data_IF_195615504810
#
_entry.id   IF_195615504810
#
_cell.length_a   1.000
_cell.length_b   1.000
_cell.length_c   1.000
_cell.angle_alpha   90.00
_cell.angle_beta   90.00
_cell.angle_gamma   90.00
#
_symmetry.space_group_name_H-M   'P 1'
#
loop_
_entity.id
_entity.type
_entity.pdbx_description
1 polymer ?
#
# COMPACT_ATOMS: atom_id res chain seq x y z
N UNK A 1 -13.94 -44.63 7.68
CA UNK A 1 -13.15 -43.49 7.12
C UNK A 1 -13.81 -42.58 7.04
N UNK A 2 -13.44 -41.87 8.25
CA UNK A 2 -13.55 -40.05 8.37
C UNK A 2 -13.12 -39.15 7.26
N UNK A 3 -13.40 -38.90 6.32
CA UNK A 3 -12.42 -37.30 5.70
C UNK A 3 -12.35 -36.52 6.86
N UNK A 4 -11.40 -35.86 7.52
CA UNK A 4 -11.38 -35.04 8.34
C UNK A 4 -10.97 -33.92 6.74
N UNK A 5 -11.75 -33.07 6.64
CA UNK A 5 -11.77 -31.63 6.00
C UNK A 5 -11.03 -31.21 6.63
N UNK A 6 -9.97 -30.34 6.43
CA UNK A 6 -8.57 -29.74 6.71
C UNK A 6 -9.69 -28.67 6.79
N UNK A 7 -10.01 -27.78 7.78
CA UNK A 7 -9.85 -26.10 7.59
C UNK A 7 -9.39 -25.90 7.76
N UNK A 8 -8.32 -25.30 6.56
CA UNK A 8 -7.35 -24.40 6.24
C UNK A 8 -8.04 -22.98 7.10
N UNK A 9 -7.56 -22.95 8.14
CA UNK A 9 -7.63 -21.63 9.29
C UNK A 9 -7.22 -20.42 8.90
N UNK A 10 -8.03 -19.27 7.90
CA UNK A 10 -7.53 -18.60 7.56
C UNK A 10 -6.79 -17.53 8.61
N UNK A 11 -5.89 -16.59 8.15
CA UNK A 11 -5.70 -15.20 9.17
C UNK A 11 -6.61 -14.67 9.37
N UNK A 12 -6.21 -14.29 10.56
CA UNK A 12 -7.55 -13.55 11.99
C UNK A 12 -7.48 -12.02 11.42
N UNK A 13 -7.97 -12.07 10.10
CA UNK A 13 -7.68 -9.99 10.01
C UNK A 13 -8.04 -9.15 11.11
N UNK A 14 -8.73 -9.48 12.08
CA UNK A 14 -8.66 -8.76 13.13
C UNK A 14 -7.20 -8.26 13.91
N UNK A 15 -6.14 -9.29 13.36
CA UNK A 15 -4.99 -8.58 13.76
C UNK A 15 -3.91 -8.39 12.62
N UNK A 16 -5.04 -7.00 12.30
CA UNK A 16 -4.07 -6.76 11.38
C UNK A 16 -4.47 -4.82 11.12
N UNK A 17 -2.96 -4.08 10.98
CA UNK A 17 -3.73 -2.79 11.15
C UNK A 17 -3.11 -2.52 9.56
N UNK A 18 -4.14 -1.82 9.07
CA UNK A 18 -4.15 -0.78 7.92
C UNK A 18 -3.02 0.93 8.25
N UNK A 19 -2.48 0.49 7.01
CA UNK A 19 -1.54 2.28 6.80
C UNK A 19 -1.74 2.60 5.23
N UNK A 20 -2.40 3.26 5.13
CA UNK A 20 -2.33 4.16 3.53
C UNK A 20 -1.78 5.82 3.84
N UNK A 21 -1.11 5.43 2.83
CA UNK A 21 -0.08 7.02 2.51
C UNK A 21 -0.67 7.72 1.88
N UNK A 22 -1.27 8.88 1.78
CA UNK A 22 -2.13 9.22 1.34
C UNK A 22 -1.16 10.65 0.18
N UNK A 23 0.23 10.95 0.42
CA UNK A 23 0.93 11.90 0.04
C UNK A 23 1.97 11.13 -0.62
N UNK A 24 2.64 9.73 -0.87
CA UNK A 24 3.44 9.37 -1.54
C UNK A 24 3.07 9.53 -3.45
N UNK A 25 4.78 9.58 -3.76
CA UNK A 25 4.24 10.04 -5.28
C UNK A 25 3.58 11.06 -6.36
N UNK A 26 3.14 12.16 -5.26
CA UNK A 26 2.86 13.44 -5.70
C UNK A 26 3.41 14.19 -6.78
N UNK A 27 4.79 14.48 -6.57
CA UNK A 27 5.87 14.95 -7.96
C UNK A 27 5.44 14.25 -9.48
N UNK A 28 5.01 13.26 -9.20
CA UNK A 28 4.97 12.41 -10.72
C UNK A 28 3.73 13.21 -11.02
N UNK A 29 2.68 13.43 -10.56
CA UNK A 29 1.39 13.87 -11.09
C UNK A 29 0.88 15.72 -10.67
N UNK A 30 2.45 16.33 -10.41
CA UNK A 30 2.05 17.53 -10.00
C UNK A 30 1.26 18.45 -9.96
N UNK A 31 0.55 18.84 -11.08
CA UNK A 31 -0.52 19.23 -12.00
C UNK A 31 -1.85 19.00 -11.32
N UNK A 32 -1.42 18.35 -10.75
CA UNK A 32 -3.54 17.35 -10.37
C UNK A 32 -3.26 17.29 -8.20
N UNK A 33 -1.95 17.54 -7.50
CA UNK A 33 -1.61 17.52 -6.39
C UNK A 33 -1.49 18.88 -6.08
N UNK A 34 -1.73 20.06 -7.17
CA UNK A 34 -0.87 21.09 -6.23
C UNK A 34 -1.73 22.01 -5.31
N UNK A 35 -2.87 21.26 -4.91
CA UNK A 35 -4.03 21.77 -4.08
C UNK A 35 -4.78 20.58 -3.07
N UNK A 36 -3.82 19.51 -3.27
CA UNK A 36 -4.83 18.16 -2.99
C UNK A 36 -3.97 17.19 -2.92
N UNK A 37 -4.15 16.53 -1.96
CA UNK A 37 -3.24 14.51 -2.18
C UNK A 37 -3.12 14.19 -2.89
N UNK A 38 -2.44 13.19 -3.64
CA UNK A 38 -2.53 12.35 -4.83
C UNK A 38 -3.98 11.09 -4.00
N UNK A 39 -4.49 11.20 -2.85
CA UNK A 39 -5.00 10.08 -2.37
C UNK A 39 -6.69 10.48 -2.76
N UNK A 40 -6.72 12.10 -2.89
CA UNK A 40 -7.63 12.87 -3.27
C UNK A 40 -7.91 13.34 -4.40
N UNK A 41 -7.10 12.71 -5.56
CA UNK A 41 -7.11 13.08 -6.28
C UNK A 41 -8.55 12.13 -7.66
N UNK A 42 -9.49 12.98 -7.84
CA UNK A 42 -10.88 12.22 -8.80
C UNK A 42 -10.10 11.34 -9.65
N UNK A 43 -10.94 9.91 -9.47
CA UNK A 43 -10.79 8.75 -10.88
C UNK A 43 -11.88 8.14 -10.91
N UNK A 44 -12.10 7.88 -12.29
CA UNK A 44 -13.65 7.41 -13.27
C UNK A 44 -14.64 8.02 -13.31
N UNK A 45 -14.82 9.44 -12.95
CA UNK A 45 -15.91 10.37 -12.46
C UNK A 45 -16.18 10.44 -11.43
N UNK A 46 -16.07 9.47 -10.58
CA UNK A 46 -16.93 9.04 -9.26
C UNK A 46 -16.69 8.71 -8.12
N UNK A 47 -14.97 8.39 -8.22
CA UNK A 47 -13.90 8.07 -7.30
C UNK A 47 -13.00 8.68 -6.98
N UNK A 48 -12.34 8.81 -5.68
CA UNK A 48 -11.16 9.65 -5.59
C UNK A 48 -9.83 8.24 -5.25
N UNK A 49 -8.70 8.39 -5.34
CA UNK A 49 -7.75 7.14 -5.86
C UNK A 49 -7.50 6.78 -4.10
N UNK A 50 -7.96 6.95 -3.29
CA UNK A 50 -7.97 6.59 -1.45
C UNK A 50 -9.07 5.72 -1.37
N UNK A 51 -10.00 5.82 -2.25
CA UNK A 51 -11.62 4.67 -2.27
C UNK A 51 -11.05 2.93 -2.56
N UNK A 52 -9.81 3.09 -3.62
CA UNK A 52 -9.07 1.72 -3.59
C UNK A 52 -8.77 1.46 -2.35
N UNK A 53 -7.85 2.03 -2.18
CA UNK A 53 -7.30 1.00 -1.07
C UNK A 53 -7.64 0.49 0.06
N UNK A 54 -8.48 1.83 0.57
CA UNK A 54 -9.49 1.94 1.67
C UNK A 54 -10.19 0.33 1.24
N UNK A 55 -11.68 0.93 0.62
CA UNK A 55 -12.26 -0.66 -0.12
C UNK A 55 -11.87 -2.15 0.16
N UNK A 56 -10.56 -1.63 -0.22
CA UNK A 56 -10.00 -3.50 -0.11
C UNK A 56 -9.20 -3.82 1.08
N UNK A 57 -8.94 -2.64 1.87
CA UNK A 57 -8.92 -3.54 3.41
C UNK A 57 -10.35 -3.25 3.80
N UNK A 58 -11.26 -2.95 4.07
CA UNK A 58 -12.58 -3.39 4.67
C UNK A 58 -12.69 -3.89 3.61
N UNK A 59 -13.32 -4.50 2.45
CA UNK A 59 -13.82 -5.83 1.60
C UNK A 59 -12.80 -7.14 2.20
N UNK A 60 -11.55 -6.56 2.21
CA UNK A 60 -10.38 -7.79 3.18
C UNK A 60 -11.05 -7.96 4.81
N UNK A 61 -11.92 -7.40 5.39
CA UNK A 61 -12.41 -7.43 6.91
C UNK A 61 -10.67 -6.85 7.47
N UNK A 62 -10.25 -5.71 7.27
CA UNK A 62 -9.17 -5.38 8.03
C UNK A 62 -10.13 -3.48 8.14
N UNK A 63 -9.91 -3.97 9.72
CA UNK A 63 -11.22 -2.44 9.91
C UNK A 63 -10.46 -1.42 10.68
N UNK A 64 -9.52 -1.96 10.94
CA UNK A 64 -8.53 -0.71 11.63
C UNK A 64 -7.25 -0.67 10.93
N UNK A 65 -7.36 1.23 10.48
CA UNK A 65 -6.93 2.00 9.18
C UNK A 65 -6.64 3.17 9.23
N UNK A 66 -5.40 3.36 9.63
CA UNK A 66 -4.43 4.71 9.77
C UNK A 66 -4.52 5.09 8.26
N UNK A 67 -4.54 6.87 7.79
CA UNK A 67 -4.44 7.34 6.47
C UNK A 67 -3.44 8.58 7.21
N UNK A 68 -2.25 8.42 6.74
CA UNK A 68 -0.52 9.37 6.64
C UNK A 68 -1.10 10.34 6.09
N UNK A 69 -1.53 11.58 6.61
CA UNK A 69 -1.16 12.20 5.38
C UNK A 69 0.24 13.89 5.78
N UNK A 70 0.15 14.53 4.66
CA UNK A 70 1.59 15.78 4.87
C UNK A 70 1.16 16.77 4.85
N UNK A 71 0.04 17.34 3.13
CA UNK A 71 -0.05 18.66 3.46
C UNK A 71 -0.67 18.93 2.14
N UNK A 72 -1.78 19.72 2.20
CA UNK A 72 -2.90 19.81 1.08
C UNK A 72 -4.31 18.55 1.68
N UNK A 73 -4.25 18.24 2.54
CA UNK A 73 -5.47 16.81 2.83
C UNK A 73 -6.81 17.54 3.41
N UNK A 74 -6.96 18.86 2.98
CA UNK A 74 -8.51 19.25 3.04
C UNK A 74 -9.30 18.58 2.67
N UNK A 75 -9.08 18.27 0.92
CA UNK A 75 -9.83 17.59 0.33
C UNK A 75 -10.30 16.17 0.53
N UNK A 76 -9.02 15.88 1.21
CA UNK A 76 -9.11 14.18 1.23
C UNK A 76 -10.09 13.90 2.88
N UNK A 77 -9.67 14.81 3.99
CA UNK A 77 -10.84 14.89 5.22
C UNK A 77 -11.96 15.03 4.82
N UNK A 78 -12.75 16.03 3.93
CA UNK A 78 -13.82 16.39 3.28
C UNK A 78 -14.63 15.01 2.50
N UNK A 79 -13.92 14.44 1.98
CA UNK A 79 -13.93 12.96 0.98
C UNK A 79 -14.58 11.95 2.51
N UNK A 80 -13.26 12.27 3.19
CA UNK A 80 -13.87 10.44 3.90
C UNK A 80 -14.77 10.69 5.29
N UNK A 81 -15.09 12.46 5.43
CA UNK A 81 -15.84 11.99 6.79
C UNK A 81 -15.04 11.41 7.89
N UNK A 82 -16.50 11.07 8.25
CA UNK A 82 -16.15 9.60 9.47
C UNK A 82 -15.96 8.93 9.34
N UNK A 83 -15.80 8.25 7.72
CA UNK A 83 -15.59 6.81 7.38
C UNK A 83 -16.84 5.58 7.40
N UNK A 84 -18.08 7.01 7.25
CA UNK A 84 -19.40 6.04 7.20
C UNK A 84 -19.93 5.39 6.24
N UNK A 85 -18.80 5.79 4.56
CA UNK A 85 -19.40 4.84 3.56
C UNK A 85 -18.69 3.58 3.32
N UNK A 86 -18.03 3.60 4.15
CA UNK A 86 -16.92 2.03 4.77
C UNK A 86 -17.18 1.51 6.20
N UNK A 87 -18.04 1.87 6.39
CA UNK A 87 -18.32 1.33 7.89
C UNK A 87 -17.46 1.30 9.13
N UNK A 88 -16.38 2.40 8.91
CA UNK A 88 -15.32 2.77 9.31
C UNK A 88 -15.41 3.87 10.91
N UNK A 89 -16.76 3.87 10.78
CA UNK A 89 -16.98 5.26 11.89
C UNK A 89 -17.50 4.53 13.10
N UNK A 90 -16.10 3.82 14.06
CA UNK A 90 -16.34 2.65 15.12
C UNK A 90 -15.24 2.95 16.38
N UNK A 91 -16.16 2.64 17.60
CA UNK A 91 -15.51 3.09 18.57
C UNK A 91 -14.03 2.41 19.44
N UNK A 92 -13.77 1.10 18.76
CA UNK A 92 -12.87 0.48 18.46
C UNK A 92 -12.40 -0.32 17.23
N UNK A 93 -10.79 0.29 17.04
CA UNK A 93 -10.83 0.24 15.31
C UNK A 93 -11.29 1.64 14.43
N UNK A 94 -11.36 1.30 13.28
CA UNK A 94 -11.99 2.35 12.42
C UNK A 94 -11.21 2.89 12.20
N UNK A 95 -11.15 4.37 10.80
CA UNK A 95 -10.70 4.85 10.43
C UNK A 95 -10.12 6.30 11.12
N UNK A 96 -8.76 5.98 10.93
CA UNK A 96 -7.98 7.43 11.72
C UNK A 96 -7.50 8.14 10.78
N UNK A 97 -7.41 9.52 10.73
CA UNK A 97 -6.56 10.48 9.46
C UNK A 97 -5.77 10.52 10.56
N UNK A 98 -4.25 10.57 10.39
CA UNK A 98 -3.56 10.71 10.89
C UNK A 98 -2.37 11.84 10.04
N UNK A 99 -2.93 13.34 10.78
CA UNK A 99 -1.72 14.63 10.37
C UNK A 99 -0.65 14.51 10.79
N UNK A 100 0.03 15.50 9.95
CA UNK A 100 1.59 15.36 10.77
C UNK A 100 1.48 16.06 12.06
N UNK A 101 2.62 15.76 13.12
CA UNK A 101 1.94 15.63 14.41
C UNK A 101 3.47 16.51 15.37
N UNK A 102 3.11 17.30 15.98
CA UNK A 102 4.48 17.56 17.11
C UNK A 102 5.04 19.14 16.11
N UNK A 103 5.97 19.50 16.86
CA UNK A 103 6.79 20.67 16.42
C UNK A 103 7.36 20.56 15.64
N UNK A 104 7.53 19.52 14.97
CA UNK A 104 8.26 19.41 13.36
C UNK A 104 8.07 20.47 12.31
N UNK A 105 8.37 21.50 11.92
CA UNK A 105 8.52 22.21 10.58
C UNK A 105 8.51 21.43 9.71
N UNK A 106 9.19 20.27 9.49
CA UNK A 106 9.78 19.47 8.84
C UNK A 106 8.67 18.23 8.06
N UNK A 107 8.13 18.54 7.42
CA UNK A 107 7.44 17.12 6.43
C UNK A 107 8.24 16.63 6.18
N UNK A 108 8.01 14.82 6.53
CA UNK A 108 8.67 13.37 6.47
C UNK A 108 9.15 13.39 4.73
N UNK A 109 10.38 12.86 4.76
CA UNK A 109 11.14 12.70 3.41
C UNK A 109 10.47 11.38 2.68
N UNK A 110 9.95 10.12 3.52
CA UNK A 110 10.13 8.94 2.78
C UNK A 110 9.13 8.10 4.45
N UNK A 111 8.56 6.92 3.87
CA UNK A 111 7.55 6.21 4.16
C UNK A 111 8.38 5.47 6.14
N UNK A 112 9.73 5.01 6.27
CA UNK A 112 10.01 5.42 7.99
C UNK A 112 9.65 6.90 8.29
N UNK A 113 10.13 7.59 8.22
CA UNK A 113 9.93 8.73 8.78
C UNK A 113 8.29 9.33 9.15
N UNK A 114 7.39 9.26 8.09
CA UNK A 114 6.48 9.15 8.32
C UNK A 114 5.88 8.60 9.13
N UNK A 115 6.27 7.06 9.38
CA UNK A 115 5.70 5.78 10.30
C UNK A 115 6.09 6.54 11.73
N UNK A 116 7.78 6.82 11.75
CA UNK A 116 7.62 7.29 12.92
C UNK A 116 6.55 8.18 13.43
N UNK A 117 6.15 9.39 13.08
CA UNK A 117 5.13 10.41 13.23
C UNK A 117 4.35 9.88 14.13
N UNK A 118 4.05 9.03 13.30
CA UNK A 118 2.63 8.16 13.95
C UNK A 118 2.89 6.50 14.35
N UNK A 119 3.87 6.78 15.44
CA UNK A 119 4.37 5.14 16.09
C UNK A 119 3.71 5.15 16.82
N UNK A 120 2.76 5.88 17.90
CA UNK A 120 1.93 5.90 19.47
C UNK A 120 0.95 5.16 18.90
N UNK A 121 0.28 5.85 17.63
CA UNK A 121 -0.82 4.89 16.82
C UNK A 121 -0.61 3.09 17.00
N UNK A 122 0.54 3.11 15.84
CA UNK A 122 1.05 1.60 15.57
C UNK A 122 0.95 0.56 16.86
N UNK A 123 1.89 1.29 17.77
CA UNK A 123 2.33 0.52 19.05
C UNK A 123 0.82 -0.01 19.86
N UNK A 124 -0.05 1.39 19.35
CA UNK A 124 -1.10 1.08 20.94
C UNK A 124 -2.56 0.22 20.05
N UNK A 125 -1.96 -0.20 18.58
CA UNK A 125 -3.10 -1.11 18.11
C UNK A 125 -2.34 -2.79 18.73
N UNK A 126 -3.85 -3.20 18.79
CA UNK A 126 -3.54 -4.61 18.87
C UNK A 126 -2.93 -6.46 17.65
N UNK A 127 -2.93 -5.22 16.43
CA UNK A 127 -2.85 -5.95 15.58
C UNK A 127 -0.65 -6.41 15.76
N UNK A 128 -0.86 -7.59 14.97
CA UNK A 128 0.24 -8.53 15.15
C UNK A 128 0.94 -8.30 13.48
N UNK A 129 0.19 -7.62 12.21
CA UNK A 129 0.47 -7.63 10.88
C UNK A 129 0.25 -5.98 10.71
N UNK A 130 0.93 -5.49 10.24
CA UNK A 130 1.04 -4.16 8.97
C UNK A 130 0.55 -4.84 8.17
N UNK A 131 -0.57 -3.55 7.07
CA UNK A 131 -0.33 -3.89 5.71
C UNK A 131 -0.32 -2.27 5.41
N UNK A 132 0.82 -2.01 4.76
CA UNK A 132 1.49 -0.86 4.04
C UNK A 132 0.77 -0.51 2.25
N UNK A 133 0.17 0.23 2.65
CA UNK A 133 -0.34 0.26 1.62
C UNK A 133 -0.22 2.39 0.81
N UNK A 134 0.37 2.31 -0.23
CA UNK A 134 -0.05 3.76 -0.92
C UNK A 134 -1.42 4.19 -1.48
N UNK A 135 -1.60 5.30 -1.82
CA UNK A 135 -3.03 5.31 -3.11
C UNK A 135 -2.06 6.02 -4.24
N UNK A 136 -1.58 5.15 -4.65
CA UNK A 136 -1.60 5.58 -6.28
C UNK A 136 -1.63 4.35 -7.05
N UNK A 137 -2.28 3.20 -6.60
CA UNK A 137 -2.79 1.92 -7.59
C UNK A 137 -4.00 2.02 -7.68
N UNK A 138 -5.02 1.48 -8.34
CA UNK A 138 -6.34 1.35 -8.94
C UNK A 138 -6.34 0.03 -9.21
N UNK A 139 -6.53 -0.74 -8.65
CA UNK A 139 -7.30 -1.73 -8.42
C UNK A 139 -8.10 -2.99 -7.44
N UNK A 140 -8.58 -3.94 -7.60
CA UNK A 140 -9.28 -4.48 -6.91
C UNK A 140 -8.69 -5.77 -5.97
N UNK A 141 -8.43 -5.74 -4.37
CA UNK A 141 -7.12 -6.51 -4.41
C UNK A 141 -7.69 -7.16 -2.99
N UNK A 142 -7.72 -8.45 -2.68
CA UNK A 142 -8.24 -9.30 -1.62
C UNK A 142 -7.11 -9.48 -0.65
N UNK A 143 -6.79 -8.66 0.38
CA UNK A 143 -5.37 -9.02 0.65
C UNK A 143 -5.38 -10.27 1.98
N UNK A 144 -6.59 -11.02 2.15
CA UNK A 144 -6.55 -11.99 2.95
C UNK A 144 -5.09 -13.02 2.30
N UNK A 145 -5.53 -13.46 1.05
CA UNK A 145 -4.92 -14.47 0.80
C UNK A 145 -3.20 -13.93 0.98
N UNK A 146 -2.53 -13.32 0.58
CA UNK A 146 -1.66 -12.14 0.69
C UNK A 146 -0.71 -12.47 2.44
N UNK A 147 -1.81 -11.95 3.45
CA UNK A 147 -1.54 -12.03 4.61
C UNK A 147 -1.32 -13.71 5.20
N UNK A 148 -1.90 -14.07 4.57
CA UNK A 148 -2.12 -15.74 4.71
C UNK A 148 -0.96 -16.28 4.53
N UNK A 149 -0.20 -16.28 2.72
CA UNK A 149 1.11 -16.25 2.53
C UNK A 149 2.30 -15.61 3.28
N UNK A 150 1.75 -14.62 3.89
CA UNK A 150 3.01 -14.03 4.85
C UNK A 150 3.08 -14.45 5.82
N UNK A 151 1.98 -14.65 6.64
CA UNK A 151 2.50 -15.48 7.88
C UNK A 151 2.84 -17.51 7.90
N UNK A 152 2.31 -18.18 6.57
CA UNK A 152 2.41 -19.79 6.17
C UNK A 152 4.04 -19.07 6.10
N UNK A 153 4.65 -18.73 5.33
CA UNK A 153 6.39 -18.76 4.68
C UNK A 153 7.09 -17.61 6.04
N UNK A 154 6.34 -17.80 7.15
CA UNK A 154 7.14 -16.49 8.10
C UNK A 154 8.09 -15.54 7.55
N UNK A 155 7.47 -14.47 6.83
CA UNK A 155 8.31 -13.69 5.92
C UNK A 155 8.45 -12.51 7.15
N UNK A 156 9.35 -11.68 7.12
CA UNK A 156 9.71 -10.11 7.64
C UNK A 156 8.63 -9.07 6.76
N UNK A 157 9.14 -9.09 5.62
CA UNK A 157 8.18 -8.80 4.78
C UNK A 157 7.77 -9.21 3.55
N UNK A 158 6.72 -9.15 2.88
CA UNK A 158 5.87 -9.78 1.94
C UNK A 158 5.67 -8.21 1.05
N UNK A 159 5.85 -8.16 -0.50
CA UNK A 159 5.71 -7.18 -1.37
C UNK A 159 4.70 -7.67 -2.64
N UNK A 160 3.80 -7.09 -2.52
CA UNK A 160 2.74 -6.90 -3.61
C UNK A 160 3.44 -6.86 -5.18
N UNK A 161 3.63 -7.44 -6.04
CA UNK A 161 4.77 -6.88 -7.03
C UNK A 161 3.23 -7.35 -8.23
N UNK A 162 3.05 -6.50 -9.46
CA UNK A 162 2.45 -6.77 -11.05
C UNK A 162 3.63 -7.00 -11.81
N UNK A 163 3.66 -7.75 -12.64
CA UNK A 163 4.46 -7.94 -13.98
C UNK A 163 3.69 -7.33 -14.99
N UNK A 164 5.16 -7.09 -15.59
CA UNK A 164 4.69 -6.38 -17.32
C UNK A 164 5.77 -5.50 -17.83
N UNK A 165 5.49 -4.93 -18.93
CA UNK A 165 6.25 -4.37 -20.08
C UNK A 165 6.70 -3.40 -19.89
N UNK A 166 7.54 -2.13 -19.71
CA UNK A 166 7.77 -1.22 -19.25
C UNK A 166 8.81 -0.86 -20.08
N UNK A 167 8.78 0.87 -20.30
CA UNK A 167 9.89 1.56 -21.09
C UNK A 167 10.40 1.95 -19.86
N UNK A 168 11.93 2.54 -20.35
CA UNK A 168 13.43 3.24 -19.46
C UNK A 168 12.37 4.06 -18.88
N UNK A 169 11.70 4.65 -19.04
CA UNK A 169 11.13 6.11 -18.41
C UNK A 169 9.94 5.96 -17.35
N UNK A 170 9.40 5.29 -17.92
CA UNK A 170 8.26 4.11 -16.74
C UNK A 170 9.10 3.32 -15.51
N UNK A 171 10.23 3.18 -16.14
CA UNK A 171 11.08 2.15 -14.78
C UNK A 171 11.50 2.89 -13.79
N UNK A 172 12.13 4.62 -14.55
CA UNK A 172 13.07 5.54 -13.55
C UNK A 172 11.72 5.87 -12.68
N UNK A 173 10.19 5.33 -12.14
CA UNK A 173 9.37 5.95 -11.51
C UNK A 173 9.06 4.91 -10.34
N UNK A 174 9.84 3.47 -10.79
CA UNK A 174 9.48 2.42 -10.16
C UNK A 174 10.18 1.81 -9.40
N UNK A 175 9.83 0.64 -8.41
CA UNK A 175 10.70 -0.60 -7.56
C UNK A 175 10.54 -1.40 -8.41
N UNK A 176 11.38 -2.02 -8.60
CA UNK A 176 11.69 -3.34 -9.62
C UNK A 176 12.49 -4.07 -8.63
N UNK A 177 11.65 -5.75 -8.93
CA UNK A 177 12.20 -6.61 -8.18
C UNK A 177 12.63 -7.81 -8.80
N UNK A 178 13.39 -8.33 -8.32
CA UNK A 178 14.00 -9.86 -8.66
C UNK A 178 13.47 -11.23 -7.97
N UNK A 179 12.70 -11.33 -8.61
CA UNK A 179 12.09 -12.80 -7.61
C UNK A 179 12.32 -13.87 -8.28
N UNK A 180 12.95 -15.34 -7.29
CA UNK A 180 12.97 -16.56 -7.85
C UNK A 180 11.63 -17.14 -7.67
N UNK A 181 11.86 -18.62 -8.01
CA UNK A 181 10.83 -19.84 -7.92
C UNK A 181 10.76 -19.89 -6.71
N UNK A 182 10.83 -19.48 -5.75
CA UNK A 182 10.40 -20.04 -4.29
C UNK A 182 10.00 -18.63 -3.79
N UNK A 183 9.31 -17.60 -4.48
CA UNK A 183 8.94 -16.11 -4.21
C UNK A 183 9.61 -15.57 -3.20
N UNK A 184 10.72 -15.73 -3.14
CA UNK A 184 12.35 -14.41 -2.58
C UNK A 184 12.64 -13.48 -3.43
N UNK A 185 12.47 -12.33 -2.82
CA UNK A 185 13.22 -11.53 -3.65
C UNK A 185 14.67 -11.71 -3.26
N UNK A 186 15.26 -11.36 -4.42
CA UNK A 186 16.83 -11.33 -4.18
C UNK A 186 17.42 -10.17 -4.60
N UNK A 187 16.78 -9.50 -4.97
CA UNK A 187 17.74 -7.75 -5.65
C UNK A 187 16.24 -7.00 -5.74
N UNK A 188 16.24 -5.77 -5.45
CA UNK A 188 15.59 -4.67 -5.26
C UNK A 188 16.10 -3.33 -6.17
N UNK A 189 16.10 -3.08 -6.94
CA UNK A 189 16.44 -2.02 -7.79
C UNK A 189 15.27 -0.49 -7.82
N UNK A 190 15.83 0.54 -7.42
CA UNK A 190 14.51 1.45 -7.14
C UNK A 190 15.07 2.41 -7.69
N UNK A 191 13.68 3.00 -9.10
CA UNK A 191 13.71 3.98 -9.74
C UNK A 191 15.15 3.57 -11.56
N UNK A 192 15.14 2.22 -11.76
CA UNK A 192 16.08 1.95 -12.56
C UNK A 192 16.32 2.79 -13.72
N UNK A 193 17.09 2.85 -14.82
CA UNK A 193 16.64 3.31 -16.07
C UNK A 193 16.92 1.59 -16.99
N UNK A 194 15.97 0.68 -16.81
CA UNK A 194 15.64 -0.09 -17.64
C UNK A 194 14.25 -0.60 -18.44
N UNK A 195 14.72 -0.96 -19.67
CA UNK A 195 13.04 -1.33 -20.48
C UNK A 195 12.90 -2.63 -20.24
N UNK A 196 12.13 -3.05 -20.77
CA UNK A 196 11.42 -4.89 -20.84
C UNK A 196 11.25 -5.06 -19.83
N UNK A 197 10.42 -6.28 -19.78
CA UNK A 197 9.39 -7.77 -18.80
C UNK A 197 10.04 -7.21 -17.09
N UNK A 198 9.28 -6.82 -16.65
CA UNK A 198 9.93 -6.88 -15.15
C UNK A 198 9.11 -6.88 -14.12
N UNK A 199 8.89 -7.38 -13.33
CA UNK A 199 8.02 -7.64 -12.17
C UNK A 199 8.16 -6.01 -11.00
N UNK A 200 7.39 -5.51 -10.86
CA UNK A 200 7.15 -3.70 -10.26
C UNK A 200 6.56 -4.03 -8.68
N UNK A 201 6.92 -3.48 -7.71
CA UNK A 201 6.60 -3.15 -6.87
C UNK A 201 5.05 -2.46 -6.90
N UNK A 202 3.90 -2.85 -6.02
CA UNK A 202 2.67 -1.79 -6.30
C UNK A 202 2.45 -1.48 -4.83
N UNK A 203 3.75 -1.22 -3.99
CA UNK A 203 3.79 -0.41 -2.82
C UNK A 203 2.91 -0.41 -1.94
N UNK A 204 2.87 -2.00 -2.13
CA UNK A 204 2.03 -2.54 -0.51
C UNK A 204 2.38 -3.75 0.21
N UNK A 205 2.62 -3.54 0.98
CA UNK A 205 3.94 -4.45 1.79
C UNK A 205 3.16 -4.96 3.15
N UNK A 206 3.30 -6.51 3.64
CA UNK A 206 2.88 -6.79 4.85
C UNK A 206 4.35 -7.04 5.39
N UNK A 207 3.98 -6.67 6.83
CA UNK A 207 5.29 -7.04 8.00
C UNK A 207 4.66 -7.25 9.21
N UNK A 208 5.38 -7.75 9.91
CA UNK A 208 5.21 -7.85 11.17
C UNK A 208 5.45 -6.56 12.01
N UNK A 209 4.45 -5.98 13.41
CA UNK A 209 4.18 -4.83 13.63
C UNK A 209 5.37 -4.95 14.71
N UNK A 210 6.02 -6.01 15.36
CA UNK A 210 7.18 -5.91 15.84
C UNK A 210 8.33 -5.93 14.78
N UNK A 211 8.48 -6.47 13.99
CA UNK A 211 9.74 -6.07 12.82
C UNK A 211 9.81 -5.07 12.48
N UNK A 212 8.64 -3.88 12.16
CA UNK A 212 8.55 -2.74 11.43
C UNK A 212 8.60 -1.67 12.92
N UNK A 213 8.10 -1.62 13.72
CA UNK A 213 8.61 -1.18 14.91
C UNK A 213 10.18 -0.89 15.17
N UNK A 214 10.80 -1.87 15.55
CA UNK A 214 12.45 -2.80 15.74
C UNK A 214 13.12 -1.26 14.64
N UNK A 215 12.57 -1.70 13.29
CA UNK A 215 13.05 -0.48 12.12
C UNK A 215 12.89 0.35 12.09
N UNK A 216 12.01 1.07 12.82
CA UNK A 216 11.21 2.58 12.75
C UNK A 216 12.30 3.13 13.87
N UNK A 217 12.55 2.22 15.17
CA UNK A 217 13.43 2.72 16.13
C UNK A 217 14.98 2.81 15.43
N UNK A 218 15.36 1.84 14.69
CA UNK A 218 16.42 2.28 14.28
C UNK A 218 16.59 3.35 13.19
N UNK A 219 15.98 3.75 12.81
CA UNK A 219 15.65 4.79 11.62
C UNK A 219 15.85 6.27 11.98
N UNK A 220 15.07 5.79 13.46
CA UNK A 220 14.52 7.33 14.30
C UNK A 220 16.87 8.08 14.71
N UNK A 221 17.04 6.69 14.74
CA UNK A 221 18.77 6.97 16.04
C UNK A 221 19.50 6.96 14.90
N UNK A 222 19.19 6.78 13.28
CA UNK A 222 20.12 6.87 11.93
C UNK A 222 19.79 7.72 10.94
N UNK A 223 18.83 8.94 11.38
CA UNK A 223 18.60 9.52 10.26
C UNK A 223 18.11 9.03 8.84
N UNK A 224 17.73 7.77 8.82
CA UNK A 224 16.84 6.52 7.62
C UNK A 224 15.58 7.47 7.61
N UNK A 225 14.95 7.39 6.41
CA UNK A 225 13.58 7.84 6.19
C UNK A 225 13.11 7.11 4.71
N UNK A 226 13.32 6.27 4.17
CA UNK A 226 13.09 5.33 3.14
C UNK A 226 12.82 4.31 3.40
N UNK A 227 11.87 3.40 3.43
CA UNK A 227 11.62 2.00 3.77
C UNK A 227 11.95 1.40 2.54
N UNK A 228 11.89 1.95 1.01
CA UNK A 228 12.26 1.09 0.10
C UNK A 228 14.13 0.65 -0.10
N UNK A 229 14.70 2.12 0.22
CA UNK A 229 16.14 1.90 0.33
C UNK A 229 16.88 1.16 1.36
N UNK A 230 16.37 1.52 2.70
CA UNK A 230 17.10 1.77 3.67
C UNK A 230 16.55 0.48 4.83
N UNK A 231 15.59 -0.39 4.55
CA UNK A 231 14.93 -1.24 4.66
C UNK A 231 15.08 -2.70 3.49
N UNK A 232 14.47 -2.52 2.95
CA UNK A 232 14.11 -3.40 1.53
C UNK A 232 15.71 -3.70 0.90
N UNK A 233 16.31 -2.44 0.10
CA UNK A 233 17.45 -2.87 -0.26
C UNK A 233 18.82 -3.08 0.39
N UNK A 234 18.81 -2.03 1.29
CA UNK A 234 19.95 -2.52 2.24
C UNK A 234 19.98 -3.66 3.27
N UNK A 235 19.10 -4.05 3.62
CA UNK A 235 18.99 -5.09 4.63
C UNK A 235 18.20 -6.43 3.63
N UNK A 236 18.28 -6.38 2.32
CA UNK A 236 17.65 -7.39 2.03
C UNK A 236 18.48 -8.82 1.98
N UNK A 237 19.57 -8.95 2.36
CA UNK A 237 20.53 -10.44 2.85
C UNK A 237 20.07 -10.51 4.35
N UNK A 238 19.85 -9.67 4.96
CA UNK A 238 19.19 -9.99 6.57
C UNK A 238 18.46 -10.48 6.95
N UNK A 239 17.24 -10.26 6.11
CA UNK A 239 15.66 -10.44 6.40
C UNK A 239 15.55 -11.08 5.17
N UNK A 240 14.08 -11.97 6.07
CA UNK A 240 13.39 -12.41 4.61
C UNK A 240 12.50 -11.57 3.83
N UNK A 241 12.55 -11.35 2.73
CA UNK A 241 11.78 -10.85 1.89
C UNK A 241 11.17 -11.78 0.79
N UNK A 242 10.10 -11.75 0.73
CA UNK A 242 9.27 -12.63 -0.41
C UNK A 242 7.87 -11.80 -1.00
N UNK A 243 8.09 -12.00 -2.49
CA UNK A 243 7.07 -11.50 -3.82
C UNK A 243 5.64 -12.19 -3.41
N UNK A 244 4.60 -11.56 -3.33
CA UNK A 244 3.34 -11.51 -4.11
C UNK A 244 2.90 -11.37 -5.28
N UNK A 245 2.91 -12.21 -5.77
CA UNK A 245 2.39 -12.13 -7.64
C UNK A 245 1.03 -11.55 -7.37
N UNK A 246 0.06 -10.39 -8.28
CA UNK A 246 -0.87 -10.17 -8.25
C UNK A 246 -0.83 -9.92 -9.56
N UNK A 247 -1.79 -11.07 -10.34
CA UNK A 247 -2.27 -11.60 -11.43
C UNK A 247 -3.19 -10.50 -12.28
N UNK A 248 -4.09 -10.07 -11.20
CA UNK A 248 -5.40 -9.24 -11.65
C UNK A 248 -5.18 -7.52 -12.20
N UNK A 249 -6.00 -7.55 -13.23
CA UNK A 249 -5.80 -5.61 -13.77
C UNK A 249 -5.59 -4.88 -12.32
N UNK A 250 -4.51 -3.98 -12.79
CA UNK A 250 -4.37 -2.99 -12.50
C UNK A 250 -3.19 -1.66 -13.04
N UNK A 251 -3.55 -0.39 -12.21
CA UNK A 251 -3.02 0.66 -12.90
C UNK A 251 -2.15 1.62 -11.81
N UNK A 252 -0.92 1.40 -12.13
CA UNK A 252 0.04 2.58 -11.03
C UNK A 252 0.13 3.84 -11.54
N UNK A 253 -0.44 4.96 -10.67
CA UNK A 253 -0.67 6.27 -11.31
C UNK A 253 0.77 7.11 -10.58
N UNK A 254 1.92 7.19 -11.78
CA UNK A 254 3.23 7.67 -11.66
C UNK A 254 3.34 8.65 -12.57
N UNK A 255 2.23 8.89 -13.06
CA UNK A 255 2.59 10.08 -14.74
C UNK A 255 1.02 11.07 -14.48
N UNK A 256 1.11 11.56 -15.09
CA UNK A 256 -0.03 12.24 -16.16
C UNK A 256 -0.67 11.41 -17.46
N UNK A 257 0.29 11.16 -17.88
CA UNK A 257 0.13 9.46 -18.49
C UNK A 257 -0.50 8.44 -18.27
N UNK A 258 -0.19 7.87 -17.19
CA UNK A 258 -0.54 6.67 -16.60
C UNK A 258 -1.79 6.86 -16.02
N UNK A 259 -2.01 8.40 -16.02
CA UNK A 259 -3.69 8.58 -14.98
C UNK A 259 -4.68 8.77 -16.04
N UNK A 260 -4.37 9.95 -17.07
CA UNK A 260 -5.28 9.82 -18.30
C UNK A 260 -5.44 8.18 -18.92
N UNK A 261 -4.37 7.86 -19.08
CA UNK A 261 -4.55 5.71 -19.67
C UNK A 261 -5.01 5.04 -18.85
N UNK A 262 -5.49 5.25 -17.67
CA UNK A 262 -6.17 4.58 -16.65
C UNK A 262 -7.51 5.06 -16.52
N UNK A 263 -7.78 6.24 -16.34
CA UNK A 263 -9.11 6.88 -16.82
C UNK A 263 -9.78 6.35 -18.25
N UNK A 264 -9.27 6.66 -19.06
CA UNK A 264 -9.76 6.12 -20.33
C UNK A 264 -10.12 4.48 -20.40
N UNK A 265 -9.10 3.35 -19.80
CA UNK A 265 -9.24 1.94 -19.83
C UNK A 265 -10.47 2.20 -19.29
N UNK A 266 -11.34 2.67 -18.41
CA UNK A 266 -12.12 2.03 -17.92
C UNK A 266 -13.97 2.40 -18.70
N UNK A 267 -13.54 3.28 -20.35
CA UNK A 267 -14.51 3.07 -21.28
C UNK A 267 -14.82 1.14 -21.54
N UNK A 268 -13.49 0.30 -21.30
CA UNK A 268 -13.44 -0.73 -21.31
C UNK A 268 -14.27 -2.06 -20.32
N UNK A 269 -16.01 -2.45 -20.94
CA UNK A 269 -16.57 -2.74 -19.93
C UNK A 269 -16.00 -3.63 -19.12
N UNK A 270 -15.01 -4.90 -19.94
CA UNK A 270 -14.16 -5.60 -18.81
C UNK A 270 -13.36 -5.61 -17.91
N UNK A 271 -12.65 -4.32 -17.62
CA UNK A 271 -11.89 -3.77 -17.15
C UNK A 271 -12.81 -3.29 -15.84
N UNK A 272 -13.79 -2.49 -16.05
CA UNK A 272 -14.78 -2.18 -14.99
C UNK A 272 -15.39 -3.04 -14.20
N UNK A 273 -15.86 -4.52 -15.12
CA UNK A 273 -16.09 -5.42 -14.52
C UNK A 273 -15.52 -6.13 -13.24
N UNK A 274 -13.84 -5.93 -13.55
CA UNK A 274 -13.10 -5.90 -12.73
C UNK A 274 -12.54 -5.24 -11.61
N UNK A 275 -12.93 -3.95 -11.76
CA UNK A 275 -12.45 -2.95 -10.77
C UNK A 275 -13.85 -2.64 -9.78
N UNK A 276 -15.08 -3.01 -10.27
CA UNK A 276 -16.07 -2.48 -9.97
C UNK A 276 -17.09 -3.61 -9.77
N UNK A 277 -16.08 -4.95 -8.84
CA UNK A 277 -16.90 -6.32 -8.48
C UNK A 277 -18.18 -6.12 -7.50
N UNK A 278 -19.63 -6.42 -7.53
CA UNK A 278 -20.51 -6.47 -6.99
C UNK A 278 -20.37 -6.98 -5.62
N UNK A 279 -19.39 -8.11 -5.47
CA UNK A 279 -19.23 -8.78 -4.26
C UNK A 279 -18.06 -8.12 -3.32
N UNK A 280 -17.14 -7.25 -3.87
CA UNK A 280 -16.14 -6.78 -3.01
C UNK A 280 -16.48 -5.13 -4.07
N UNK A 281 -16.92 -4.01 -3.45
CA UNK A 281 -17.49 -2.61 -4.28
C UNK A 281 -16.13 -1.98 -3.63
N UNK A 282 -15.89 -1.10 -4.23
CA UNK A 282 -15.09 0.05 -4.47
C UNK A 282 -15.75 1.15 -4.10
#
# INVERSE_FOLDING_TARGET
MCEREEKTEMANMANVLGLIFANMHEQSVADLTKQRTLASVPFGGRYRMIDFPLSNMVNSDIDNVGIITKDNYLSLMDHLGSGDEWDLSRKTGGMHLLPPYGNSNALYRGRLEAMAQVKPFIESSNAEYVLLSDADVVANIDYRPIIDFHEKNGADITVVYGRGTFTTEQTMTKTVLAVNSDNVIYDVLIRPEISGEHNVSLNMFVVSKDFLLNEIRGAESRNLYSFEVDVLQKKLHDIKVLGYRFDKPFAQIDSMDTYFKANMKLVDKSLRDHLFMSDAPI
#
